data_IF_490296617113
#
_entry.id   IF_490296617113
#
_cell.length_a   1.000
_cell.length_b   1.000
_cell.length_c   1.000
_cell.angle_alpha   90.00
_cell.angle_beta   90.00
_cell.angle_gamma   90.00
#
_symmetry.space_group_name_H-M   'P 1'
#
loop_
_entity.id
_entity.type
_entity.pdbx_description
1 polymer ?
#
# COMPACT_ATOMS: atom_id res chain seq x y z
N UNK A 1 -23.09 -23.42 41.08
CA UNK A 1 -22.54 -23.59 39.74
C UNK A 1 -23.73 -24.49 38.80
N UNK A 2 -24.24 -23.26 38.09
CA UNK A 2 -25.29 -23.99 37.08
C UNK A 2 -25.63 -22.61 36.19
N UNK A 3 -25.86 -22.54 34.79
CA UNK A 3 -26.14 -21.84 33.89
C UNK A 3 -27.70 -20.91 34.54
N UNK A 4 -27.77 -19.50 33.92
CA UNK A 4 -28.99 -19.23 33.49
C UNK A 4 -28.82 -17.99 32.69
N UNK A 5 -29.25 -17.78 30.95
CA UNK A 5 -29.29 -17.31 30.51
C UNK A 5 -31.12 -16.67 30.40
N UNK A 6 -31.22 -15.20 30.34
CA UNK A 6 -32.03 -14.96 29.42
C UNK A 6 -31.73 -13.10 29.97
N UNK A 7 -31.79 -12.48 28.69
CA UNK A 7 -32.84 -11.57 28.12
C UNK A 7 -33.07 -10.52 28.76
N UNK A 8 -32.62 -9.38 27.77
CA UNK A 8 -32.81 -8.28 27.24
C UNK A 8 -32.11 -7.10 26.97
N UNK A 9 -31.78 -6.88 25.76
CA UNK A 9 -31.10 -5.54 25.72
C UNK A 9 -32.12 -4.79 24.95
N UNK A 10 -32.92 -4.09 25.20
CA UNK A 10 -33.75 -3.52 24.34
C UNK A 10 -33.39 -2.11 23.65
N UNK A 11 -33.23 -2.36 22.02
CA UNK A 11 -32.43 -1.12 20.96
C UNK A 11 -33.13 0.17 21.01
N UNK A 12 -33.04 0.88 22.44
CA UNK A 12 -33.57 2.12 22.23
C UNK A 12 -31.85 2.79 23.07
N UNK A 13 -30.89 2.65 22.65
CA UNK A 13 -29.71 4.06 23.16
C UNK A 13 -28.21 3.75 22.12
N UNK A 14 -29.14 4.13 20.69
CA UNK A 14 -27.84 4.31 19.72
C UNK A 14 -27.78 5.77 19.58
N UNK A 15 -26.96 5.73 20.76
CA UNK A 15 -25.57 7.13 21.00
C UNK A 15 -25.37 7.12 19.59
N UNK A 16 -25.28 8.12 18.58
CA UNK A 16 -24.97 8.10 17.27
C UNK A 16 -23.01 8.28 17.46
N UNK A 17 -22.88 7.14 17.13
CA UNK A 17 -21.12 6.95 17.44
C UNK A 17 -20.79 7.75 16.51
N UNK A 18 -19.84 8.10 16.53
CA UNK A 18 -19.31 9.24 15.60
C UNK A 18 -18.10 8.03 14.38
N UNK A 19 -19.12 7.65 13.11
CA UNK A 19 -18.14 6.67 12.96
C UNK A 19 -16.99 7.46 11.84
N UNK A 20 -15.90 7.30 12.14
CA UNK A 20 -14.67 7.92 11.95
C UNK A 20 -14.09 6.49 10.68
N UNK A 21 -13.90 7.47 9.68
CA UNK A 21 -13.12 6.10 8.61
C UNK A 21 -11.77 7.02 8.28
N UNK A 22 -11.12 6.14 8.51
CA UNK A 22 -9.35 6.39 8.12
C UNK A 22 -9.15 5.97 6.36
N UNK A 23 -8.58 7.42 5.65
CA UNK A 23 -8.48 7.03 4.45
C UNK A 23 -6.95 7.67 4.34
N UNK A 24 -5.93 7.43 2.72
CA UNK A 24 -5.08 7.67 2.88
C UNK A 24 -4.21 7.04 3.58
N UNK A 25 -2.81 6.84 3.14
CA UNK A 25 -1.67 5.82 3.76
C UNK A 25 -1.17 6.54 5.25
N UNK A 26 -1.50 5.15 5.50
CA UNK A 26 -0.99 3.96 5.44
C UNK A 26 -1.62 2.62 4.94
N UNK A 27 -2.89 2.94 5.06
CA UNK A 27 -4.10 2.40 4.67
C UNK A 27 -4.37 2.10 3.33
N UNK A 28 -5.03 0.35 3.19
CA UNK A 28 -4.82 -0.50 1.80
C UNK A 28 -5.48 0.25 0.81
N UNK A 29 -6.62 0.52 1.35
CA UNK A 29 -7.55 1.28 0.29
C UNK A 29 -6.90 2.46 -0.42
N UNK A 30 -5.66 3.33 -0.06
CA UNK A 30 -5.57 3.90 -1.16
C UNK A 30 -4.44 3.62 -1.55
N UNK A 31 -3.95 2.69 -1.19
CA UNK A 31 -2.85 1.36 -2.30
C UNK A 31 -3.67 0.95 -3.39
N UNK A 32 -4.75 0.08 -2.92
CA UNK A 32 -5.76 -0.43 -4.08
C UNK A 32 -6.23 0.46 -5.39
N UNK A 33 -6.82 1.75 -4.63
CA UNK A 33 -6.99 2.84 -5.32
C UNK A 33 -5.64 3.04 -6.27
N UNK A 34 -4.99 3.31 -5.96
CA UNK A 34 -3.74 4.08 -6.61
C UNK A 34 -3.46 2.86 -7.94
N UNK A 35 -3.59 1.42 -7.72
CA UNK A 35 -3.19 0.45 -8.60
C UNK A 35 -4.54 0.53 -9.66
N UNK A 36 -5.70 0.25 -9.28
CA UNK A 36 -6.66 0.72 -9.83
C UNK A 36 -6.56 1.70 -11.04
N UNK A 37 -6.42 2.99 -10.51
CA UNK A 37 -6.56 4.34 -11.26
C UNK A 37 -5.19 3.98 -12.63
N UNK A 38 -4.49 3.30 -11.59
CA UNK A 38 -2.59 2.89 -12.99
C UNK A 38 -3.34 2.53 -13.98
N UNK A 39 -3.38 1.29 -13.31
CA UNK A 39 -4.17 -0.33 -14.25
C UNK A 39 -5.16 0.68 -15.33
N UNK A 40 -6.23 1.77 -14.74
CA UNK A 40 -6.80 2.00 -15.68
C UNK A 40 -6.47 2.79 -17.23
N UNK A 41 -5.26 3.63 -16.27
CA UNK A 41 -5.01 4.31 -17.64
C UNK A 41 -3.39 3.33 -18.42
N UNK A 42 -3.09 2.54 -18.16
CA UNK A 42 -2.29 1.31 -18.90
C UNK A 42 -3.26 0.78 -19.87
N UNK A 43 -4.67 0.25 -19.26
CA UNK A 43 -5.15 -0.49 -20.45
C UNK A 43 -5.53 0.66 -21.79
N UNK A 44 -6.42 1.96 -21.15
CA UNK A 44 -7.00 2.89 -21.86
C UNK A 44 -5.46 3.20 -22.68
N UNK A 45 -4.12 3.19 -22.71
CA UNK A 45 -3.24 3.34 -23.65
C UNK A 45 -2.87 2.02 -24.00
N UNK A 46 -3.30 0.90 -24.11
CA UNK A 46 -3.00 -0.23 -25.10
C UNK A 46 -2.06 -0.93 -24.42
N UNK A 47 -1.45 -0.60 -23.23
CA UNK A 47 -0.71 -1.37 -22.48
C UNK A 47 -0.62 -2.77 -21.69
N UNK A 48 0.09 -3.22 -20.76
CA UNK A 48 -0.47 -4.09 -20.02
C UNK A 48 -1.06 -3.74 -18.98
N UNK A 49 -1.70 -4.71 -17.93
CA UNK A 49 -1.51 -4.16 -16.56
C UNK A 49 -0.05 -4.05 -15.71
N UNK A 50 -0.60 -3.10 -14.46
CA UNK A 50 0.68 -3.10 -13.81
C UNK A 50 0.83 -4.49 -13.20
N UNK A 51 2.30 -5.23 -13.13
CA UNK A 51 2.40 -6.49 -12.27
C UNK A 51 3.23 -5.70 -10.88
N UNK A 52 4.22 -4.63 -11.23
CA UNK A 52 5.03 -4.35 -10.18
C UNK A 52 5.17 -2.90 -10.18
N UNK A 53 4.89 -2.69 -8.41
CA UNK A 53 4.56 -1.13 -7.97
C UNK A 53 5.30 -0.57 -7.26
N UNK A 54 5.98 0.42 -7.51
CA UNK A 54 7.59 0.93 -6.91
C UNK A 54 6.57 2.50 -6.20
N UNK A 55 6.58 2.44 -4.84
CA UNK A 55 6.11 3.29 -4.20
C UNK A 55 7.80 4.29 -3.41
N UNK A 56 7.72 5.33 -4.22
CA UNK A 56 8.27 6.38 -3.82
C UNK A 56 8.53 7.49 -2.47
N UNK A 57 8.64 7.66 -1.57
CA UNK A 57 8.36 8.44 -0.23
C UNK A 57 9.20 8.74 0.77
N UNK A 58 9.08 9.74 1.31
CA UNK A 58 9.87 10.42 2.58
C UNK A 58 9.70 9.83 3.85
N UNK A 59 8.29 9.26 4.09
CA UNK A 59 8.08 9.15 5.64
C UNK A 59 8.12 7.75 5.99
N UNK A 60 8.71 7.25 6.43
CA UNK A 60 9.05 5.64 6.99
C UNK A 60 7.88 5.38 7.20
N UNK A 61 6.97 6.30 8.30
CA UNK A 61 6.46 5.88 9.27
C UNK A 61 4.90 6.36 8.38
N UNK A 62 5.04 6.56 7.44
CA UNK A 62 3.57 6.87 6.28
C UNK A 62 3.79 5.94 4.88
N UNK A 63 4.92 6.76 3.95
CA UNK A 63 5.13 6.20 2.84
C UNK A 63 5.49 4.12 2.59
N UNK A 64 6.39 3.91 3.56
CA UNK A 64 6.93 3.02 4.02
C UNK A 64 6.79 2.08 4.39
N UNK A 65 5.92 2.15 5.68
CA UNK A 65 4.34 1.30 6.24
C UNK A 65 3.40 0.92 5.22
N UNK A 66 2.92 1.95 4.16
CA UNK A 66 1.87 1.68 3.77
C UNK A 66 2.32 0.50 2.50
N UNK A 67 3.05 1.21 1.83
CA UNK A 67 4.11 0.51 0.89
C UNK A 67 4.19 -1.31 1.24
N UNK A 68 4.85 -1.54 2.68
CA UNK A 68 5.33 -2.70 2.85
C UNK A 68 4.23 -3.32 3.34
N UNK A 69 3.00 -2.70 3.55
CA UNK A 69 1.69 -3.58 4.16
C UNK A 69 0.95 -3.86 2.64
N UNK A 70 1.00 -2.88 1.62
CA UNK A 70 0.38 -3.20 0.70
C UNK A 70 1.06 -4.54 0.25
N UNK A 71 2.38 -4.93 -0.35
CA UNK A 71 3.53 -5.91 -0.57
C UNK A 71 3.03 -7.28 -0.05
N UNK A 72 2.63 -7.32 1.37
CA UNK A 72 2.40 -7.78 2.03
C UNK A 72 0.82 -8.61 1.98
N UNK A 73 0.17 -7.90 1.48
CA UNK A 73 -1.05 -8.53 0.86
C UNK A 73 -1.76 -9.05 -0.45
N UNK A 74 -0.52 -8.50 -1.21
CA UNK A 74 -0.50 -9.13 -2.75
C UNK A 74 -0.13 -10.51 -3.07
N UNK A 75 0.33 -11.36 -1.65
CA UNK A 75 0.60 -12.92 -2.04
C UNK A 75 -0.88 -13.77 -1.49
N UNK A 76 -1.63 -12.56 -0.81
CA UNK A 76 -2.64 -13.33 -0.01
C UNK A 76 -3.75 -13.07 -0.86
N UNK A 77 -3.77 -12.14 -2.09
CA UNK A 77 -4.84 -11.83 -2.87
C UNK A 77 -5.36 -13.07 -3.89
N UNK A 78 -4.18 -14.24 -4.02
CA UNK A 78 -4.70 -15.73 -4.70
C UNK A 78 -5.95 -16.17 -3.47
N UNK A 79 -5.77 -16.50 -2.28
CA UNK A 79 -6.83 -16.83 -1.45
C UNK A 79 -8.22 -16.12 -0.89
N UNK A 80 -7.78 -14.84 -0.72
CA UNK A 80 -8.88 -14.50 -0.08
C UNK A 80 -9.81 -13.07 -0.88
N UNK A 81 -9.97 -13.59 -2.27
CA UNK A 81 -10.44 -12.54 -3.11
C UNK A 81 -12.44 -13.07 -2.62
N UNK A 82 -12.42 -14.22 -1.65
CA UNK A 82 -13.69 -14.80 -1.15
C UNK A 82 -14.52 -14.33 0.31
N UNK A 83 -13.13 -13.37 1.34
CA UNK A 83 -13.95 -13.38 2.64
C UNK A 83 -13.72 -12.10 3.65
N UNK A 84 -12.34 -11.15 2.61
CA UNK A 84 -12.11 -9.90 3.71
C UNK A 84 -12.09 -8.49 3.25
N UNK A 85 -12.68 -8.07 1.93
CA UNK A 85 -12.82 -6.43 1.97
C UNK A 85 -13.88 -5.87 2.97
N UNK A 86 -13.69 -5.42 3.46
CA UNK A 86 -14.47 -4.41 4.88
C UNK A 86 -14.69 -3.24 4.09
N UNK A 87 -14.70 -2.98 2.88
CA UNK A 87 -15.33 -2.47 2.02
C UNK A 87 -15.44 -2.81 0.60
N UNK A 88 -16.92 -3.67 0.26
CA UNK A 88 -17.08 -4.01 -0.83
C UNK A 88 -17.10 -2.92 -1.86
N UNK A 89 -16.35 -1.81 -1.74
CA UNK A 89 -16.64 -0.72 -2.55
C UNK A 89 -15.87 -0.51 -3.86
N UNK A 90 -14.21 -1.52 -3.96
CA UNK A 90 -13.74 -2.01 -4.73
C UNK A 90 -14.36 -3.05 -5.58
N UNK A 91 -15.39 -2.82 -6.75
CA UNK A 91 -16.32 -3.44 -7.02
C UNK A 91 -15.44 -4.05 -8.74
N UNK A 92 -14.14 -3.92 -8.29
CA UNK A 92 -13.48 -3.78 -9.75
C UNK A 92 -11.98 -4.56 -9.15
N UNK A 93 -11.70 -5.52 -8.70
CA UNK A 93 -11.26 -6.50 -8.35
C UNK A 93 -9.84 -6.76 -9.35
N UNK A 94 -10.91 -7.31 -11.22
CA UNK A 94 -10.03 -6.86 -12.19
C UNK A 94 -8.93 -6.23 -12.72
N UNK A 95 -8.97 -4.72 -11.74
CA UNK A 95 -7.71 -3.76 -11.86
C UNK A 95 -6.95 -4.17 -11.03
N UNK A 96 -6.71 -5.02 -9.67
CA UNK A 96 -5.60 -5.07 -9.05
C UNK A 96 -4.73 -6.63 -9.40
N UNK A 97 -3.87 -6.46 -10.24
CA UNK A 97 -2.59 -7.37 -10.92
C UNK A 97 -1.55 -7.19 -10.19
N UNK A 98 -0.81 -5.97 -9.89
CA UNK A 98 0.52 -6.19 -9.00
C UNK A 98 0.70 -7.64 -8.03
N UNK A 99 1.65 -8.28 -8.43
CA UNK A 99 2.41 -9.35 -7.96
C UNK A 99 3.16 -9.20 -6.76
N UNK A 100 3.95 -7.48 -6.69
CA UNK A 100 5.08 -7.17 -6.17
C UNK A 100 4.82 -5.53 -6.10
N UNK A 101 5.04 -5.22 -4.78
CA UNK A 101 5.44 -4.36 -4.70
C UNK A 101 6.50 -3.52 -3.38
N UNK A 102 7.60 -2.69 -4.02
CA UNK A 102 8.85 -2.39 -3.35
C UNK A 102 8.59 -0.66 -3.10
N UNK A 103 8.93 -0.39 -1.37
CA UNK A 103 9.17 0.80 -1.24
C UNK A 103 10.42 1.21 -1.18
N UNK A 104 10.30 3.12 -1.60
CA UNK A 104 11.55 3.44 -1.58
C UNK A 104 11.56 4.48 -1.00
N UNK A 105 12.93 4.63 0.00
CA UNK A 105 12.98 5.62 0.64
C UNK A 105 13.80 6.64 0.52
N UNK A 106 13.46 8.03 0.06
CA UNK A 106 13.96 9.44 -0.66
C UNK A 106 14.89 10.50 0.84
N UNK A 107 15.59 10.91 0.99
CA UNK A 107 16.22 11.85 1.92
C UNK A 107 16.81 13.47 1.29
N UNK A 108 14.86 13.72 0.91
CA UNK A 108 14.43 15.14 0.22
C UNK A 108 13.51 15.45 1.27
N UNK A 109 13.27 14.66 2.28
CA UNK A 109 11.74 15.49 2.96
C UNK A 109 11.86 15.01 4.26
N UNK A 110 10.58 14.58 5.05
CA UNK A 110 10.70 13.84 6.46
C UNK A 110 11.64 13.02 6.67
N UNK A 111 12.32 12.33 5.91
CA UNK A 111 13.35 11.49 6.17
C UNK A 111 15.08 11.79 6.48
N UNK A 112 15.38 12.16 7.47
CA UNK A 112 16.78 12.76 7.48
C UNK A 112 17.96 11.89 8.35
N UNK A 113 19.03 11.30 6.99
CA UNK A 113 19.50 10.20 7.63
C UNK A 113 20.62 10.47 8.33
N UNK A 114 21.12 11.21 8.53
CA UNK A 114 21.78 12.29 8.95
C UNK A 114 21.45 12.58 11.18
N UNK A 115 20.05 13.00 10.79
CA UNK A 115 19.25 12.93 12.11
C UNK A 115 18.22 11.60 13.06
N UNK A 116 18.11 10.79 11.70
CA UNK A 116 17.24 9.53 12.15
C UNK A 116 17.75 8.24 12.12
N UNK A 117 17.31 7.19 12.70
CA UNK A 117 17.83 6.12 12.26
C UNK A 117 16.56 4.97 11.82
N UNK A 118 16.76 4.60 10.83
CA UNK A 118 15.34 3.44 10.71
C UNK A 118 15.15 2.54 12.16
N UNK A 119 14.38 2.34 12.16
CA UNK A 119 13.99 1.76 13.06
C UNK A 119 13.71 0.02 12.89
N UNK A 120 15.24 -0.68 12.82
CA UNK A 120 15.47 -2.15 12.28
C UNK A 120 14.59 -2.91 13.41
N UNK A 121 14.30 -2.67 14.24
CA UNK A 121 13.15 -3.79 15.19
C UNK A 121 11.94 -3.75 14.75
N UNK A 122 10.74 -2.97 13.45
CA UNK A 122 9.46 -2.75 12.88
C UNK A 122 10.26 -3.11 11.08
N UNK A 123 10.17 -4.23 10.97
CA UNK A 123 10.44 -4.77 9.57
C UNK A 123 9.30 -3.76 8.51
N UNK A 124 8.39 -3.14 9.11
CA UNK A 124 7.89 -2.46 8.23
C UNK A 124 8.03 -1.16 7.99
N UNK A 125 9.24 -0.79 8.66
CA UNK A 125 9.77 0.64 8.89
C UNK A 125 10.63 0.90 7.66
N UNK A 126 11.13 -0.67 7.31
CA UNK A 126 12.63 -0.92 6.30
C UNK A 126 12.06 -0.63 5.04
N UNK A 127 12.79 0.40 4.17
CA UNK A 127 12.49 0.59 3.35
C UNK A 127 12.94 -0.93 2.35
N UNK A 128 12.64 -1.03 1.29
CA UNK A 128 13.48 -1.80 0.09
C UNK A 128 14.94 -1.67 -0.37
N UNK A 129 14.22 -0.44 -0.81
CA UNK A 129 16.24 0.62 -0.50
C UNK A 129 15.83 1.69 -0.35
N UNK A 130 17.23 2.53 -0.32
CA UNK A 130 17.11 3.79 0.16
C UNK A 130 17.78 4.93 -0.98
N UNK A 131 17.18 6.27 -1.59
CA UNK A 131 18.19 6.84 -2.73
C UNK A 131 17.80 7.87 -2.02
N UNK A 132 19.13 9.25 -2.71
CA UNK A 132 19.01 10.57 -2.12
C UNK A 132 17.77 11.16 -2.33
N UNK A 133 16.98 10.87 -3.83
CA UNK A 133 16.11 11.84 -4.09
C UNK A 133 15.26 10.72 -5.05
N UNK A 134 13.87 11.38 -5.93
CA UNK A 134 13.29 10.99 -7.01
C UNK A 134 14.35 10.42 -8.06
N UNK A 135 14.63 11.32 -8.15
CA UNK A 135 15.12 11.24 -9.58
C UNK A 135 16.51 9.78 -9.61
N UNK A 136 17.05 9.73 -8.82
CA UNK A 136 17.90 8.70 -8.42
C UNK A 136 16.69 7.17 -7.88
N UNK A 137 15.96 7.36 -7.23
CA UNK A 137 15.08 6.21 -7.09
C UNK A 137 14.40 5.83 -8.52
N UNK A 138 14.17 6.60 -9.89
CA UNK A 138 13.29 6.54 -10.75
C UNK A 138 14.83 5.46 -12.06
N UNK A 139 15.85 6.41 -11.80
CA UNK A 139 16.84 5.56 -11.85
C UNK A 139 17.46 4.13 -11.75
N UNK A 140 17.18 4.03 -10.57
CA UNK A 140 17.15 2.89 -9.83
C UNK A 140 16.59 1.96 -10.20
N UNK A 141 15.25 1.77 -10.35
CA UNK A 141 13.87 1.64 -10.84
C UNK A 141 14.27 0.75 -12.25
N UNK A 142 14.41 1.88 -13.45
CA UNK A 142 14.87 1.51 -14.60
C UNK A 142 15.58 0.74 -14.66
N UNK A 143 17.10 0.47 -14.02
CA UNK A 143 17.78 -0.32 -14.19
C UNK A 143 17.29 -0.92 -13.90
N UNK A 144 17.70 -1.42 -12.44
CA UNK A 144 16.00 -2.98 -11.78
C UNK A 144 15.51 -3.31 -13.14
N UNK A 145 14.70 -2.77 -13.53
CA UNK A 145 13.59 -3.35 -14.87
C UNK A 145 14.16 -3.49 -16.11
N UNK A 146 15.57 -3.05 -16.37
CA UNK A 146 16.07 -3.61 -17.69
C UNK A 146 15.40 -3.04 -18.74
N UNK A 147 14.93 -1.52 -18.60
CA UNK A 147 13.97 -1.14 -19.39
C UNK A 147 14.97 -0.62 -20.78
N UNK A 148 14.97 -1.30 -21.65
CA UNK A 148 15.93 -1.14 -23.11
C UNK A 148 16.20 0.24 -23.86
N UNK A 149 15.44 1.15 -23.66
CA UNK A 149 16.22 2.45 -24.59
C UNK A 149 16.86 3.21 -23.01
N UNK A 150 17.73 2.95 -22.22
CA UNK A 150 17.96 3.65 -21.03
C UNK A 150 19.87 3.28 -21.65
N UNK A 151 19.91 2.31 -22.35
CA UNK A 151 21.32 1.95 -21.83
C UNK A 151 22.12 2.71 -23.35
N UNK A 152 21.70 3.66 -23.95
CA UNK A 152 22.04 4.60 -24.75
C UNK A 152 22.57 6.05 -24.38
N UNK A 153 22.14 6.61 -23.35
CA UNK A 153 22.34 8.38 -23.16
C UNK A 153 23.26 8.50 -22.38
#
# INVERSE_FOLDING_TARGET
>A
MNLHFSSSYTSENLSTELGITFVDKPFEISYQYAETIANQIALANGQPKIERVYFIGDNPDVAIIGANMYNHLLPQEINLRTSISCYNLLTDSKYLSATSCESILVCTGVYEPNKQKLDCKNPWKLPTTIKLDVFEAVKYIILKESWPWIVNC
#
